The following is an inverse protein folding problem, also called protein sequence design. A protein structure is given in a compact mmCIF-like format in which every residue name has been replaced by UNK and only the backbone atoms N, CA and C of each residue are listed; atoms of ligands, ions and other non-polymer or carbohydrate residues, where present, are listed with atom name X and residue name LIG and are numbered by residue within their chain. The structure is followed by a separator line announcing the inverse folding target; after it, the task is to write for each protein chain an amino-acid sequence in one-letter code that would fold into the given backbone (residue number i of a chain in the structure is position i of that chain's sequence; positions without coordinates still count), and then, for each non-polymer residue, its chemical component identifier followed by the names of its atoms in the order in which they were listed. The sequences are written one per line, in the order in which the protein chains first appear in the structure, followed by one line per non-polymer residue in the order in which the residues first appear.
data_IF_554074216553
#
_entry.id   IF_554074216553
#
_cell.length_a   1.000
_cell.length_b   1.000
_cell.length_c   1.000
_cell.angle_alpha   90.00
_cell.angle_beta   90.00
_cell.angle_gamma   90.00
#
_symmetry.space_group_name_H-M   'P 1'
#
loop_
_entity.id
_entity.type
_entity.pdbx_description
1 polymer ?
#
# COMPACT_ATOMS: atom_id res chain seq x y z
N UNK A 1 -26.62 -3.15 -7.66
CA UNK A 1 -25.97 -4.79 -7.75
C UNK A 1 -26.47 -4.82 -6.56
N UNK A 2 -26.93 -5.91 -6.78
CA UNK A 2 -27.56 -7.23 -5.38
C UNK A 2 -26.65 -7.90 -5.02
N UNK A 3 -25.22 -7.50 -5.09
CA UNK A 3 -23.91 -8.18 -4.21
C UNK A 3 -23.84 -9.30 -5.49
N UNK A 4 -23.93 -9.27 -6.74
CA UNK A 4 -23.52 -10.11 -7.62
C UNK A 4 -21.98 -9.83 -8.61
N UNK A 5 -21.98 -8.35 -8.62
CA UNK A 5 -20.81 -7.66 -9.35
C UNK A 5 -19.90 -6.91 -8.26
N UNK A 6 -18.26 -7.23 -8.51
CA UNK A 6 -17.38 -6.40 -8.05
C UNK A 6 -16.82 -5.54 -8.87
N UNK A 7 -16.77 -4.57 -8.11
CA UNK A 7 -16.49 -2.96 -8.90
C UNK A 7 -15.15 -2.87 -8.71
N UNK A 8 -14.47 -1.92 -9.14
CA UNK A 8 -13.34 -0.72 -9.02
C UNK A 8 -13.67 -0.04 -8.01
N UNK A 9 -12.67 0.35 -6.97
CA UNK A 9 -12.65 0.60 -5.48
C UNK A 9 -12.17 2.32 -6.08
N UNK A 10 -13.12 3.25 -7.17
CA UNK A 10 -13.12 4.68 -7.38
C UNK A 10 -12.40 5.42 -6.68
N UNK A 11 -12.93 5.28 -5.12
CA UNK A 11 -12.91 6.14 -3.92
C UNK A 11 -11.60 6.28 -3.41
N UNK A 12 -10.85 4.58 -3.47
CA UNK A 12 -9.76 4.41 -2.67
C UNK A 12 -8.86 5.69 -3.63
N UNK A 13 -8.82 4.74 -4.92
CA UNK A 13 -7.98 5.10 -5.72
C UNK A 13 -8.09 6.97 -6.12
N UNK A 14 -9.20 7.55 -6.01
CA UNK A 14 -9.20 9.05 -5.64
C UNK A 14 -8.21 9.38 -4.29
N UNK A 15 -8.29 8.77 -3.50
CA UNK A 15 -7.94 9.04 -1.92
C UNK A 15 -6.45 8.82 -2.24
N UNK A 16 -5.89 7.74 -2.57
CA UNK A 16 -4.42 7.66 -3.28
C UNK A 16 -3.62 9.06 -3.96
N UNK A 17 -4.76 9.53 -4.88
CA UNK A 17 -4.13 10.03 -6.26
C UNK A 17 -3.93 11.63 -4.96
N UNK A 18 -5.03 12.13 -4.04
CA UNK A 18 -5.22 13.18 -3.60
C UNK A 18 -3.99 12.91 -2.22
N UNK A 19 -3.96 11.67 -1.83
CA UNK A 19 -2.21 11.45 -0.76
C UNK A 19 -1.22 12.10 -1.19
N UNK A 20 -1.11 11.52 -2.52
CA UNK A 20 0.13 11.35 -3.09
C UNK A 20 0.58 13.37 -3.21
N UNK A 21 -0.32 13.86 -3.67
CA UNK A 21 -0.42 15.25 -4.26
C UNK A 21 -0.03 16.27 -2.56
N UNK A 22 -0.81 15.75 -1.88
CA UNK A 22 -0.87 16.72 -0.57
C UNK A 22 0.23 16.14 0.35
N UNK A 23 0.77 14.92 -0.21
CA UNK A 23 1.94 14.25 0.87
C UNK A 23 1.98 14.08 2.59
N UNK A 24 2.54 15.23 3.11
CA UNK A 24 2.24 15.31 4.99
C UNK A 24 0.74 15.98 5.02
N UNK A 25 0.56 17.17 4.28
CA UNK A 25 -0.77 17.29 4.67
C UNK A 25 -2.00 16.87 4.26
N UNK A 26 -2.02 15.27 3.62
CA UNK A 26 -3.07 14.36 4.19
C UNK A 26 -2.82 13.41 4.92
N UNK A 27 -4.30 13.90 5.70
CA UNK A 27 -4.37 12.55 6.88
C UNK A 27 -4.48 11.73 6.40
N UNK A 28 -3.94 10.56 6.60
CA UNK A 28 -3.60 8.77 6.13
C UNK A 28 -4.82 8.27 7.03
N UNK A 29 -5.25 8.39 8.42
CA UNK A 29 -6.58 8.33 9.08
C UNK A 29 -7.86 8.09 8.07
N UNK A 30 -7.82 8.93 6.98
CA UNK A 30 -9.17 8.81 6.29
C UNK A 30 -8.98 8.09 5.27
N UNK A 31 -7.40 7.54 4.65
CA UNK A 31 -7.23 6.86 3.17
C UNK A 31 -8.71 5.89 2.87
N UNK A 32 -9.40 5.45 4.08
CA UNK A 32 -10.52 4.62 3.22
C UNK A 32 -11.52 5.25 3.54
N UNK A 33 -11.65 6.51 3.85
CA UNK A 33 -13.04 7.51 4.19
C UNK A 33 -13.84 7.36 2.35
N UNK A 34 -15.28 7.15 2.41
CA UNK A 34 -15.77 6.88 1.14
C UNK A 34 -15.76 5.96 -0.05
N UNK A 35 -14.65 5.09 0.35
CA UNK A 35 -14.58 4.18 -0.13
C UNK A 35 -14.98 2.57 -0.34
N UNK A 36 -15.38 1.53 -1.61
CA UNK A 36 -15.99 0.31 -1.56
C UNK A 36 -15.30 -0.69 -0.68
N UNK A 37 -13.78 -0.61 -0.48
CA UNK A 37 -13.33 -1.41 0.59
C UNK A 37 -14.08 -1.39 2.10
N UNK A 38 -14.05 -0.26 1.87
CA UNK A 38 -14.98 0.19 3.53
C UNK A 38 -15.99 -0.24 4.01
N UNK A 39 -16.80 0.00 2.88
CA UNK A 39 -17.70 -0.31 2.87
C UNK A 39 -18.20 -1.68 2.97
N UNK A 40 -18.06 -2.24 1.57
CA UNK A 40 -18.59 -3.91 0.90
C UNK A 40 -17.12 -4.68 0.89
N UNK A 41 -16.00 -4.80 1.49
CA UNK A 41 -14.71 -5.19 1.03
C UNK A 41 -14.70 -6.46 0.26
N UNK A 42 -15.73 -7.36 0.31
CA UNK A 42 -15.77 -8.54 -0.66
C UNK A 42 -16.20 -8.15 -1.95
N UNK A 43 -16.49 -6.90 -2.21
CA UNK A 43 -17.15 -6.63 -3.66
C UNK A 43 -15.99 -5.43 -4.28
N UNK A 44 -14.96 -5.08 -3.37
CA UNK A 44 -14.15 -4.05 -3.43
C UNK A 44 -12.88 -4.74 -4.92
N UNK A 45 -12.81 -4.17 -5.89
CA UNK A 45 -11.79 -4.50 -6.61
C UNK A 45 -10.19 -3.00 -6.66
N UNK A 46 -9.27 -3.22 -5.69
CA UNK A 46 -8.54 -2.57 -5.12
C UNK A 46 -7.73 -1.84 -6.47
N UNK A 47 -7.38 -0.94 -6.44
CA UNK A 47 -6.39 -0.26 -7.70
C UNK A 47 -5.56 0.82 -6.96
N UNK A 48 -4.37 0.85 -7.50
CA UNK A 48 -3.61 2.04 -7.51
C UNK A 48 -3.68 3.39 -8.69
N UNK A 49 -3.56 2.60 -9.96
CA UNK A 49 -3.89 3.58 -11.22
C UNK A 49 -4.20 2.40 -12.43
N UNK A 50 -4.86 3.03 -13.23
CA UNK A 50 -5.50 2.22 -14.70
C UNK A 50 -5.37 3.38 -15.82
N UNK A 51 -5.73 2.25 -16.85
CA UNK A 51 -5.39 2.76 -18.32
C UNK A 51 -6.30 4.07 -18.48
N UNK A 52 -7.74 4.51 -17.85
CA UNK A 52 -8.62 5.37 -17.86
C UNK A 52 -7.80 6.65 -16.78
N UNK A 53 -6.66 6.74 -15.77
CA UNK A 53 -6.38 7.47 -15.42
C UNK A 53 -5.20 7.76 -14.85
N UNK A 54 -4.10 7.43 -15.87
CA UNK A 54 -2.91 7.43 -16.13
C UNK A 54 -2.39 9.10 -16.68
N UNK A 55 -1.62 10.11 -17.22
CA UNK A 55 -1.24 11.07 -17.74
C UNK A 55 -2.61 11.40 -18.90
N UNK A 56 -2.65 12.23 -19.19
CA UNK A 56 -3.27 12.94 -20.61
C UNK A 56 -4.77 11.75 -20.55
N UNK A 57 -4.93 10.98 -19.99
CA UNK A 57 -6.36 10.27 -20.29
C UNK A 57 -7.45 10.45 -19.49
N UNK A 58 -9.15 10.18 -20.22
CA UNK A 58 -10.33 10.36 -20.32
C UNK A 58 -10.19 11.07 -18.39
N UNK A 59 -10.18 9.85 -17.53
CA UNK A 59 -10.14 10.06 -16.08
C UNK A 59 -8.92 10.74 -15.50
N UNK A 60 -7.98 11.23 -16.07
CA UNK A 60 -6.66 11.44 -15.27
C UNK A 60 -6.64 12.30 -14.09
N UNK A 61 -6.30 10.98 -13.06
CA UNK A 61 -6.22 11.28 -11.86
C UNK A 61 -5.10 10.56 -11.14
N UNK A 62 -3.81 11.04 -11.55
CA UNK A 62 -2.75 10.30 -10.90
C UNK A 62 -1.93 10.22 -9.90
N UNK A 63 -1.45 8.97 -9.63
CA UNK A 63 -1.20 8.86 -8.12
C UNK A 63 0.40 9.36 -8.31
N UNK A 64 1.32 9.99 -7.73
CA UNK A 64 2.39 10.27 -7.49
C UNK A 64 3.37 9.63 -7.23
N UNK A 65 4.65 9.42 -8.23
CA UNK A 65 5.50 7.98 -8.33
C UNK A 65 5.94 7.71 -6.95
N UNK A 66 6.00 8.50 -6.23
CA UNK A 66 6.82 8.44 -5.02
C UNK A 66 5.61 7.93 -3.59
N UNK A 67 4.51 7.78 -3.91
CA UNK A 67 3.66 7.73 -3.05
C UNK A 67 2.94 6.07 -3.87
N UNK A 68 3.23 5.55 -4.93
CA UNK A 68 2.84 4.43 -5.33
C UNK A 68 3.31 3.25 -4.72
N UNK A 69 4.50 3.04 -4.02
CA UNK A 69 4.58 1.57 -3.55
C UNK A 69 4.20 1.81 -1.94
N UNK A 70 3.47 2.99 -1.57
CA UNK A 70 2.65 3.37 0.07
C UNK A 70 1.54 2.59 -0.23
N UNK A 71 0.87 2.71 -2.18
CA UNK A 71 -0.63 2.23 -2.05
C UNK A 71 -0.38 1.19 -2.71
N UNK A 72 0.26 0.09 -3.40
CA UNK A 72 0.38 -0.73 -3.59
C UNK A 72 0.77 -1.66 -2.05
N UNK A 73 1.18 -0.86 -1.28
CA UNK A 73 1.47 -1.66 -0.14
C UNK A 73 -0.14 -1.73 0.18
N UNK A 74 -0.79 -0.84 0.82
CA UNK A 74 -1.81 -1.24 1.13
C UNK A 74 -3.09 -1.92 0.75
N UNK A 75 -2.81 -1.94 -0.80
CA UNK A 75 -3.81 -2.90 -1.73
C UNK A 75 -3.30 -4.51 -1.83
N UNK A 76 -2.03 -4.62 -1.52
CA UNK A 76 -1.33 -5.96 -1.53
C UNK A 76 -1.18 -6.52 -0.54
N UNK A 77 -1.21 -5.99 0.88
CA UNK A 77 -0.73 -6.75 2.31
C UNK A 77 -1.90 -7.08 3.35
N UNK A 78 -2.95 -6.06 3.37
CA UNK A 78 -4.04 -6.07 3.81
C UNK A 78 -4.86 -6.94 3.91
N UNK A 79 -6.20 -7.60 4.67
CA UNK A 79 -6.99 -8.60 4.27
C UNK A 79 -7.98 -8.51 3.18
N UNK A 80 -8.09 -7.42 3.08
CA UNK A 80 -10.09 -6.78 2.74
C UNK A 80 -9.59 -6.24 1.16
N UNK A 81 -10.67 -6.63 0.12
CA UNK A 81 -10.52 -6.29 -1.42
C UNK A 81 -9.63 -7.10 -1.99
N UNK A 82 -9.92 -7.18 -3.39
CA UNK A 82 -8.97 -7.80 -4.65
C UNK A 82 -8.21 -7.19 -5.08
N UNK A 83 -6.94 -7.46 -5.22
CA UNK A 83 -5.72 -6.31 -5.67
C UNK A 83 -5.78 -6.62 -7.05
N UNK A 84 -6.23 -5.04 -7.75
CA UNK A 84 -5.39 -5.23 -9.26
C UNK A 84 -4.28 -4.44 -9.56
N UNK A 85 -3.44 -5.36 -10.42
CA UNK A 85 -2.04 -4.51 -10.35
C UNK A 85 -1.97 -3.93 -11.87
N UNK A 86 -1.75 -2.65 -12.16
CA UNK A 86 -1.72 -2.12 -12.81
C UNK A 86 -0.17 -2.33 -14.12
N UNK A 87 -0.68 -2.77 -15.19
CA UNK A 87 1.08 -3.15 -15.99
C UNK A 87 1.71 -1.88 -15.85
N UNK A 88 1.09 -1.00 -16.66
CA UNK A 88 2.45 0.23 -16.79
C UNK A 88 2.77 0.44 -15.73
N UNK A 89 2.26 0.51 -14.31
CA UNK A 89 3.17 1.02 -13.06
C UNK A 89 3.72 -0.35 -12.71
N UNK A 90 3.72 -2.00 -12.73
CA UNK A 90 4.76 -2.66 -12.91
C UNK A 90 5.89 -2.38 -13.93
N UNK A 91 5.60 -1.98 -15.07
CA UNK A 91 6.83 -2.79 -16.42
C UNK A 91 7.11 -1.07 -16.33
N UNK A 92 6.76 0.18 -15.92
CA UNK A 92 6.86 1.11 -16.94
C UNK A 92 6.31 1.31 -17.58
N UNK A 93 5.96 2.48 -18.57
CA UNK A 93 5.53 2.85 -19.89
C UNK A 93 6.24 4.54 -20.10
N UNK A 94 6.59 4.29 -21.47
CA UNK A 94 6.68 5.91 -22.15
C UNK A 94 5.82 5.39 -23.33
N UNK A 95 4.60 6.84 -23.73
CA UNK A 95 4.11 6.89 -24.53
C UNK A 95 4.31 8.73 -24.81
N UNK A 96 3.51 8.92 -26.16
CA UNK A 96 3.06 10.43 -26.97
C UNK A 96 1.82 10.41 -26.56
N UNK A 97 1.44 11.36 -26.59
CA UNK A 97 -0.26 11.60 -26.59
C UNK A 97 -0.10 13.55 -26.17
N UNK A 98 -1.64 13.87 -26.70
CA UNK A 98 -2.09 14.71 -26.96
C UNK A 98 -2.64 15.83 -25.92
N UNK A 99 -2.45 16.62 -25.14
CA UNK A 99 -3.31 17.48 -23.80
C UNK A 99 -4.42 18.34 -24.44
N UNK A 100 -4.86 18.55 -23.18
CA UNK A 100 -6.05 19.48 -23.86
C UNK A 100 -5.91 20.80 -24.57
N UNK A 101 -4.62 21.09 -24.41
CA UNK A 101 -4.18 22.08 -25.03
C UNK A 101 -4.03 22.11 -26.66
N UNK A 102 -3.90 21.08 -26.76
CA UNK A 102 -3.71 20.56 -28.37
C UNK A 102 -2.27 20.29 -28.42
N UNK A 103 -1.32 20.28 -27.65
CA UNK A 103 -0.09 19.98 -27.66
C UNK A 103 0.38 18.88 -27.41
N UNK A 104 1.63 18.34 -28.40
CA UNK A 104 2.18 16.66 -28.07
C UNK A 104 2.92 16.56 -26.66
N UNK A 105 2.52 15.60 -26.02
CA UNK A 105 3.53 15.50 -24.79
C UNK A 105 4.04 13.96 -24.60
N UNK A 106 5.15 13.72 -24.51
CA UNK A 106 5.95 12.71 -23.65
C UNK A 106 5.71 12.07 -22.39
N UNK A 107 5.11 10.64 -21.75
CA UNK A 107 4.97 10.51 -21.02
C UNK A 107 5.83 9.56 -20.64
N UNK A 108 6.78 9.37 -19.39
CA UNK A 108 7.32 8.87 -18.77
C UNK A 108 7.05 8.18 -17.22
N UNK A 109 6.67 7.27 -17.72
CA UNK A 109 5.70 6.15 -16.22
C UNK A 109 7.07 5.52 -15.37
N UNK A 110 7.85 5.14 -14.51
CA UNK A 110 8.61 4.72 -14.08
C UNK A 110 7.88 3.52 -13.50
N UNK A 111 9.06 2.31 -13.61
CA UNK A 111 8.71 0.93 -13.18
C UNK A 111 8.62 0.45 -11.44
N UNK A 112 7.42 0.47 -11.15
CA UNK A 112 7.65 -0.03 -9.54
C UNK A 112 7.74 -1.99 -9.35
N UNK A 113 7.89 -2.16 -10.21
CA UNK A 113 8.07 -4.00 -10.27
C UNK A 113 8.85 -4.37 -9.48
N UNK A 114 10.35 -3.79 -9.02
CA UNK A 114 11.15 -4.22 -7.73
C UNK A 114 10.16 -4.21 -6.62
N UNK A 115 9.41 -3.01 -5.89
CA UNK A 115 8.75 -2.87 -4.76
C UNK A 115 7.76 -3.62 -5.16
N UNK A 116 6.93 -4.25 -6.29
CA UNK A 116 5.18 -4.70 -6.18
C UNK A 116 5.86 -6.80 -6.02
N UNK A 117 6.78 -6.76 -6.86
CA UNK A 117 7.76 -8.54 -6.57
C UNK A 117 7.41 -8.66 -5.13
N UNK A 118 8.13 -7.83 -4.47
CA UNK A 118 8.67 -7.57 -3.19
C UNK A 118 7.09 -7.94 -2.21
N UNK A 119 6.21 -7.31 -2.34
CA UNK A 119 5.35 -7.18 -1.69
C UNK A 119 3.67 -8.39 -2.40
N UNK A 120 4.53 -8.84 -3.41
CA UNK A 120 3.43 -9.83 -3.59
C UNK A 120 3.53 -11.49 -3.49
N UNK A 121 5.31 -11.61 -3.23
CA UNK A 121 6.03 -12.56 -2.21
C UNK A 121 5.14 -12.54 -0.53
N UNK A 122 5.56 -11.17 -0.41
CA UNK A 122 5.49 -11.15 1.77
C UNK A 122 3.84 -11.73 1.61
N UNK A 123 2.66 -11.20 0.55
CA UNK A 123 1.74 -11.19 0.43
C UNK A 123 1.13 -12.94 0.15
N UNK A 124 1.91 -13.97 -0.39
CA UNK A 124 1.61 -14.71 -1.04
C UNK A 124 2.21 -15.63 0.41
N UNK A 125 3.13 -15.60 1.32
CA UNK A 125 4.09 -16.32 2.72
C UNK A 125 3.88 -15.70 3.81
N UNK A 126 3.69 -14.53 3.96
CA UNK A 126 3.37 -13.93 5.31
C UNK A 126 2.15 -13.18 5.46
N UNK A 127 1.06 -12.68 4.58
CA UNK A 127 -0.13 -11.49 4.70
C UNK A 127 -1.27 -12.20 4.85
N UNK A 128 -1.63 -13.17 5.96
CA UNK A 128 -2.17 -14.43 6.65
C UNK A 128 -2.87 -14.02 8.00
N UNK A 129 -4.05 -14.59 8.33
CA UNK A 129 -4.38 -14.73 9.65
C UNK A 129 -4.91 -12.99 10.19
N UNK A 130 -5.69 -12.40 11.36
CA UNK A 130 -5.78 -11.71 11.62
C UNK A 130 -5.32 -10.28 11.51
N UNK A 131 -6.11 -9.56 11.19
CA UNK A 131 -5.90 -7.84 10.82
C UNK A 131 -5.45 -6.66 12.25
N UNK A 132 -4.58 -6.46 12.46
CA UNK A 132 -4.67 -5.13 13.70
C UNK A 132 -4.10 -4.22 13.09
N UNK A 133 -5.12 -2.77 13.00
CA UNK A 133 -4.63 -1.44 12.02
C UNK A 133 -4.60 -0.28 13.28
N UNK A 134 -3.28 0.12 12.98
CA UNK A 134 -2.65 1.00 13.81
C UNK A 134 -3.18 2.65 13.16
N UNK A 135 -4.04 2.81 12.71
CA UNK A 135 -4.56 4.60 12.39
C UNK A 135 -4.45 5.31 13.29
N UNK A 136 -3.64 5.69 13.97
CA UNK A 136 -3.52 6.50 15.34
C UNK A 136 -2.89 7.56 15.39
N UNK A 137 -2.42 8.07 13.88
CA UNK A 137 -1.11 9.28 13.51
C UNK A 137 -1.40 10.02 12.26
N UNK A 138 -2.15 11.33 11.63
CA UNK A 138 -2.00 11.73 10.78
C UNK A 138 -0.84 11.08 9.58
N UNK A 139 0.46 10.93 10.11
CA UNK A 139 1.02 10.94 8.47
C UNK A 139 1.97 9.69 8.69
N UNK A 140 1.63 8.61 9.77
CA UNK A 140 1.83 7.45 10.01
C UNK A 140 1.16 6.31 10.24
N UNK A 141 1.11 6.04 9.39
CA UNK A 141 -0.19 4.12 9.86
C UNK A 141 0.19 3.08 9.19
N UNK A 142 -0.01 1.80 10.30
CA UNK A 142 0.30 0.66 10.19
C UNK A 142 -0.55 -0.36 10.28
N UNK A 143 -0.67 -1.27 10.14
CA UNK A 143 -1.53 -2.47 10.28
C UNK A 143 -0.21 -3.62 10.54
N UNK A 144 -0.55 -5.21 11.15
CA UNK A 144 -0.13 -6.18 10.79
C UNK A 144 -0.87 -7.44 10.96
N UNK A 145 -0.41 -8.35 9.91
CA UNK A 145 -1.69 -9.69 9.78
C UNK A 145 -0.52 -10.99 10.76
N UNK A 146 -0.93 -11.33 11.75
CA UNK A 146 -0.65 -12.64 12.55
C UNK A 146 -0.03 -13.92 11.91
N UNK A 147 -0.42 -14.14 10.61
CA UNK A 147 -0.11 -15.52 10.40
C UNK A 147 -1.13 -16.61 10.74
N UNK A 148 -1.09 -17.77 10.20
CA UNK A 148 -2.35 -18.94 10.48
C UNK A 148 -1.38 -20.44 11.08
N UNK A 149 -1.89 -20.97 10.57
CA UNK A 149 -1.56 -22.31 11.14
C UNK A 149 -0.63 -22.92 9.92
N UNK A 150 -1.00 -22.34 8.79
CA UNK A 150 -0.09 -22.65 7.27
C UNK A 150 0.70 -21.99 7.19
N UNK A 151 0.87 -20.93 7.60
CA UNK A 151 1.95 -19.43 7.12
C UNK A 151 1.72 -18.37 8.49
N UNK A 152 2.98 -19.33 9.23
CA UNK A 152 3.65 -18.71 10.56
C UNK A 152 4.24 -17.34 10.35
N UNK A 153 4.21 -16.55 11.33
CA UNK A 153 4.96 -15.58 11.55
C UNK A 153 4.28 -14.04 11.28
N UNK A 154 3.42 -13.82 10.46
CA UNK A 154 2.92 -12.92 10.23
C UNK A 154 3.39 -11.30 9.42
N UNK A 155 3.07 -10.60 9.19
CA UNK A 155 3.65 -9.44 8.27
C UNK A 155 3.43 -8.29 9.94
N UNK A 156 4.37 -7.26 9.73
CA UNK A 156 3.93 -5.65 10.19
C UNK A 156 4.44 -4.61 8.78
N UNK A 157 3.11 -3.96 8.39
CA UNK A 157 3.18 -2.90 7.84
C UNK A 157 3.34 -1.40 8.43
N UNK A 158 4.41 -0.54 7.89
CA UNK A 158 4.30 0.60 8.27
C UNK A 158 4.78 1.40 7.58
N UNK A 159 3.37 2.75 7.15
CA UNK A 159 3.97 3.44 6.20
C UNK A 159 3.68 4.92 6.56
N UNK A 160 4.48 6.31 5.73
CA UNK A 160 4.25 7.22 6.63
C UNK A 160 4.66 8.43 4.57
N UNK A 161 3.50 9.14 5.16
CA UNK A 161 3.29 10.35 4.08
C UNK A 161 4.30 11.42 4.44
N UNK A 162 4.70 11.33 5.88
CA UNK A 162 5.62 12.59 6.03
C UNK A 162 6.73 12.52 6.45
N UNK A 163 7.33 12.88 8.07
CA UNK A 163 8.30 12.78 8.56
C UNK A 163 8.90 11.06 8.66
N UNK A 164 9.81 10.05 8.84
CA UNK A 164 10.09 9.10 9.57
C UNK A 164 9.15 8.69 10.90
N UNK A 165 8.72 7.60 10.76
CA UNK A 165 7.50 7.68 11.82
C UNK A 165 8.15 5.26 12.84
N UNK A 166 7.52 5.70 13.91
CA UNK A 166 7.51 4.51 14.50
C UNK A 166 6.08 4.12 15.16
N UNK A 167 6.00 2.73 15.34
CA UNK A 167 4.76 2.43 15.92
C UNK A 167 5.21 1.12 16.77
N UNK A 168 4.86 0.60 17.97
CA UNK A 168 4.64 -0.45 18.29
C UNK A 168 3.48 -0.76 17.93
N UNK A 169 3.41 -2.27 17.56
CA UNK A 169 2.53 -3.32 16.89
C UNK A 169 2.77 -4.69 17.20
N UNK A 170 1.60 -5.16 17.50
CA UNK A 170 1.66 -6.21 17.70
C UNK A 170 1.81 -7.25 16.34
N UNK A 171 2.27 -8.67 16.59
CA UNK A 171 2.67 -9.44 15.21
C UNK A 171 1.94 -11.10 15.43
N UNK A 172 1.42 -11.13 16.69
CA UNK A 172 1.66 -12.90 16.93
C UNK A 172 2.53 -13.31 16.98
N UNK A 173 3.78 -13.07 16.59
CA UNK A 173 4.93 -14.02 16.92
C UNK A 173 6.19 -13.42 17.73
N UNK A 174 5.88 -14.32 19.30
CA UNK A 174 6.58 -14.49 20.43
C UNK A 174 7.92 -14.17 20.06
N UNK A 175 8.93 -13.68 20.64
CA UNK A 175 10.57 -13.31 20.62
C UNK A 175 11.23 -13.89 18.97
N UNK A 176 10.09 -13.24 18.27
CA UNK A 176 10.82 -13.47 16.60
C UNK A 176 11.29 -12.20 16.27
N UNK A 177 12.64 -12.47 15.39
CA UNK A 177 13.48 -11.32 14.85
C UNK A 177 12.50 -11.06 13.32
N UNK A 178 12.50 -9.91 13.12
CA UNK A 178 12.11 -8.99 11.93
C UNK A 178 13.25 -8.33 10.68
N UNK A 179 12.97 -8.55 9.72
CA UNK A 179 13.57 -7.44 9.07
C UNK A 179 12.65 -6.77 7.91
N UNK A 180 13.21 -5.89 7.39
CA UNK A 180 12.42 -5.17 6.23
C UNK A 180 13.35 -5.10 4.89
N UNK A 181 12.19 -5.85 3.75
CA UNK A 181 12.22 -6.50 3.05
C UNK A 181 12.06 -5.12 1.88
N UNK A 182 11.77 -3.79 2.27
CA UNK A 182 11.57 -3.05 1.39
C UNK A 182 13.46 -2.73 1.47
N UNK A 183 14.32 -3.06 2.26
CA UNK A 183 15.80 -2.31 2.42
C UNK A 183 16.02 -0.62 2.94
N UNK A 184 14.35 -0.12 3.62
CA UNK A 184 14.38 1.71 3.79
C UNK A 184 15.27 1.35 5.37
N UNK A 185 14.93 0.49 5.98
CA UNK A 185 15.23 0.31 7.47
C UNK A 185 16.18 -0.89 7.38
N UNK A 186 17.22 -0.62 7.95
CA UNK A 186 18.31 -1.96 8.04
C UNK A 186 18.42 -2.68 9.47
N UNK A 187 17.92 -2.03 10.21
CA UNK A 187 17.76 -2.74 12.28
C UNK A 187 17.20 -3.87 11.71
N UNK A 188 17.61 -4.55 12.69
CA UNK A 188 15.94 -5.94 12.60
C UNK A 188 15.56 -5.79 13.97
N UNK A 189 14.05 -6.01 13.96
CA UNK A 189 13.69 -5.73 14.99
C UNK A 189 13.12 -7.11 15.64
N UNK A 190 13.20 -7.14 16.67
CA UNK A 190 13.03 -8.25 17.83
C UNK A 190 11.75 -8.05 18.30
N UNK A 191 10.68 -8.72 18.09
CA UNK A 191 9.34 -8.80 19.45
C UNK A 191 9.08 -9.54 20.33
N UNK A 192 8.82 -8.89 21.73
CA UNK A 192 8.67 -9.18 22.47
C UNK A 192 8.21 -10.58 23.35
N UNK A 193 7.48 -11.52 24.50
CA UNK A 193 7.16 -12.24 24.80
C UNK A 193 5.79 -12.52 24.31
N UNK A 194 5.41 -11.37 23.76
CA UNK A 194 3.99 -10.91 23.95
C UNK A 194 3.80 -10.77 22.33
N UNK A 195 4.41 -10.73 21.45
CA UNK A 195 4.91 -10.56 19.98
C UNK A 195 4.62 -8.83 19.90
N UNK A 196 5.13 -8.20 20.59
CA UNK A 196 4.96 -6.26 20.61
C UNK A 196 6.40 -6.30 19.93
N UNK A 197 6.47 -5.40 18.92
CA UNK A 197 7.77 -4.80 18.79
C UNK A 197 7.99 -3.81 17.99
N UNK A 198 8.71 -2.33 18.20
CA UNK A 198 8.61 -0.94 17.89
C UNK A 198 8.97 -1.40 16.20
N UNK A 199 8.44 -1.24 15.19
CA UNK A 199 8.75 -0.99 14.01
C UNK A 199 8.85 0.08 13.70
N UNK A 200 9.46 0.21 12.39
CA UNK A 200 10.21 1.83 11.65
C UNK A 200 9.76 2.06 10.40
N UNK A 201 9.80 3.12 9.95
CA UNK A 201 9.70 3.54 8.43
C UNK A 201 10.24 4.71 8.07
N UNK A 202 10.92 4.90 6.93
CA UNK A 202 11.55 6.15 6.62
C UNK A 202 10.35 7.26 5.89
N UNK A 203 10.86 8.70 6.33
CA UNK A 203 10.30 9.87 5.88
C UNK A 203 9.18 9.43 4.05
N UNK A 204 8.19 9.40 3.89
CA UNK A 204 7.76 9.36 2.17
C UNK A 204 7.87 7.69 2.14
N UNK A 205 7.67 6.87 2.75
CA UNK A 205 7.91 5.11 2.54
C UNK A 205 6.94 4.49 3.34
N UNK A 206 7.07 3.06 2.68
CA UNK A 206 6.59 2.10 3.14
C UNK A 206 8.08 0.99 3.64
N UNK A 207 7.83 0.25 4.97
CA UNK A 207 8.49 -0.49 5.12
C UNK A 207 7.71 -1.29 5.60
N UNK A 208 7.75 -2.99 5.24
CA UNK A 208 7.42 -3.88 5.04
C UNK A 208 8.24 -5.24 6.14
N UNK A 209 8.09 -5.79 7.26
CA UNK A 209 8.77 -6.31 8.03
C UNK A 209 8.11 -7.82 8.23
N UNK A 210 8.74 -8.89 7.72
CA UNK A 210 8.70 -10.33 7.80
C UNK A 210 9.69 -10.67 8.94
N UNK A 211 9.16 -11.96 9.12
CA UNK A 211 10.43 -12.34 10.41
C UNK A 211 12.16 -13.16 9.33
N UNK A 212 12.54 -13.08 9.61
CA UNK A 212 14.16 -13.22 9.46
C UNK A 212 14.20 -15.17 9.32
#
# INVERSE_FOLDING_TARGET
TDGEMMLFDSGLHYNFAEASKKGKEYDLQRIFNNTLIKEIPSHAVTLVSNHDTQPLQALESVVEAWFKPLAYAIILLRRDGYPCIFAADYYGANYKDIGKDGKEYEIDMPSHRTMIDKFLDARKNYAFGEQYDYFDHPNCVGWTRTGNENHQGGIAVLLSNGESGRKNMQTGSSNTSFIDITQHVKNTIVTNSEGWGEFLCQAGSVSVWIPK
#
